data_IF_476946590531
#
_entry.id   IF_476946590531
#
_cell.length_a   1.000
_cell.length_b   1.000
_cell.length_c   1.000
_cell.angle_alpha   90.00
_cell.angle_beta   90.00
_cell.angle_gamma   90.00
#
_symmetry.space_group_name_H-M   'P 1'
#
loop_
_entity.id
_entity.type
_entity.pdbx_description
1 polymer ?
#
# COMPACT_ATOMS: atom_id res chain seq x y z
N UNK A 1 -13.26 -0.34 23.98
CA UNK A 1 -12.49 -1.36 24.84
C UNK A 1 -10.74 -0.84 24.80
N UNK A 2 -10.23 -0.28 25.89
CA UNK A 2 -8.98 -0.30 25.86
C UNK A 2 -8.30 -1.46 25.72
N UNK A 3 -6.99 -0.96 24.39
CA UNK A 3 -6.24 -2.17 24.13
C UNK A 3 -5.57 -2.43 25.24
N UNK A 4 -4.93 -3.57 26.08
CA UNK A 4 -4.20 -4.49 26.79
C UNK A 4 -3.02 -4.44 26.14
N UNK A 5 -1.71 -3.73 26.35
CA UNK A 5 -0.79 -4.65 25.80
C UNK A 5 0.27 -4.94 26.18
N UNK A 6 0.99 -5.85 25.37
CA UNK A 6 1.54 -7.22 26.14
C UNK A 6 3.40 -7.13 26.11
N UNK A 7 3.49 -6.82 27.07
CA UNK A 7 5.15 -6.94 26.20
C UNK A 7 6.19 -8.13 26.37
N UNK A 8 5.98 -7.65 24.76
CA UNK A 8 6.71 -8.93 23.66
C UNK A 8 8.46 -8.35 22.99
N UNK A 9 8.77 -9.50 22.72
CA UNK A 9 10.11 -9.41 21.99
C UNK A 9 9.96 -8.45 20.46
N UNK A 10 8.84 -8.95 19.87
CA UNK A 10 8.06 -8.53 18.57
C UNK A 10 7.41 -8.14 18.59
N UNK A 11 7.24 -7.20 17.28
CA UNK A 11 6.04 -6.33 16.83
C UNK A 11 4.53 -7.14 16.51
N UNK A 12 3.42 -6.72 16.82
CA UNK A 12 2.33 -7.44 16.50
C UNK A 12 2.41 -7.39 14.69
N UNK A 13 1.14 -8.08 14.20
CA UNK A 13 1.19 -7.92 13.24
C UNK A 13 0.27 -7.28 12.37
N UNK A 14 -1.01 -6.66 12.82
CA UNK A 14 -1.48 -5.31 12.69
C UNK A 14 -0.97 -3.97 13.60
N UNK A 15 0.19 -3.93 14.02
CA UNK A 15 0.95 -2.23 14.02
C UNK A 15 0.51 -1.87 15.42
N UNK A 16 -0.33 -2.64 16.19
CA UNK A 16 -0.96 -2.60 17.52
C UNK A 16 0.04 -2.47 18.66
N UNK A 17 -0.16 -1.51 19.26
CA UNK A 17 0.93 -1.80 21.03
C UNK A 17 2.74 -1.42 20.74
N UNK A 18 2.85 -1.02 19.21
CA UNK A 18 3.92 -0.39 19.27
C UNK A 18 4.25 0.61 19.91
N UNK A 19 3.15 2.06 19.81
CA UNK A 19 3.26 2.97 20.88
C UNK A 19 2.10 2.78 22.42
N UNK A 20 3.13 2.65 23.38
CA UNK A 20 2.55 1.79 24.95
C UNK A 20 1.27 3.15 24.92
N UNK A 21 1.59 4.38 24.91
CA UNK A 21 0.89 5.11 25.41
C UNK A 21 -0.77 5.89 24.33
N UNK A 22 -0.73 4.89 23.16
CA UNK A 22 -1.62 4.88 22.27
C UNK A 22 -1.36 4.11 21.53
N UNK A 23 -2.03 3.01 21.73
CA UNK A 23 -1.61 1.91 21.29
C UNK A 23 -2.25 1.41 19.83
N UNK A 24 -3.22 2.16 19.32
CA UNK A 24 -3.90 2.29 17.91
C UNK A 24 -3.08 2.92 16.68
N UNK A 25 -2.00 4.16 17.24
CA UNK A 25 -1.45 4.59 16.67
C UNK A 25 -0.07 3.82 15.47
N UNK A 26 -0.55 3.68 14.32
CA UNK A 26 0.10 3.18 12.93
C UNK A 26 -0.69 1.89 13.01
N UNK A 27 -1.18 1.48 13.88
CA UNK A 27 -2.12 0.21 13.15
C UNK A 27 -2.58 0.38 12.15
N UNK A 28 -2.68 -1.34 11.83
CA UNK A 28 -3.52 -1.45 10.22
C UNK A 28 -5.25 -1.04 10.52
N UNK A 29 -6.19 -1.03 9.82
CA UNK A 29 -7.63 -0.62 9.69
C UNK A 29 -7.71 1.19 10.75
N UNK A 30 -6.53 1.83 10.78
CA UNK A 30 -6.93 3.19 11.24
C UNK A 30 -7.46 4.12 10.26
N UNK A 31 -7.51 5.18 10.36
CA UNK A 31 -7.93 6.02 9.63
C UNK A 31 -6.57 7.12 9.55
N UNK A 32 -6.11 7.09 8.45
CA UNK A 32 -5.42 8.20 7.87
C UNK A 32 -4.54 10.15 8.92
N UNK A 33 -3.80 10.24 9.70
CA UNK A 33 -3.60 11.33 9.96
C UNK A 33 -3.77 12.45 9.22
N UNK A 34 -3.69 13.40 9.07
CA UNK A 34 -4.00 15.07 8.38
C UNK A 34 -2.88 15.81 8.24
N UNK A 35 -2.14 16.52 7.41
CA UNK A 35 -1.33 17.79 8.12
C UNK A 35 -2.32 18.94 8.24
N UNK A 36 -3.39 18.98 7.10
CA UNK A 36 -4.48 19.65 7.34
C UNK A 36 -5.98 19.45 7.46
N UNK A 37 -6.75 19.96 8.21
CA UNK A 37 -8.22 19.35 8.31
C UNK A 37 -9.10 19.55 6.74
N UNK A 38 -9.49 18.21 6.30
CA UNK A 38 -10.25 17.97 5.42
C UNK A 38 -11.15 18.93 4.89
N UNK A 39 -11.16 18.93 3.13
CA UNK A 39 -11.35 20.11 2.64
C UNK A 39 -12.73 19.67 1.80
N UNK A 40 -13.73 19.57 2.38
CA UNK A 40 -15.37 18.99 1.54
C UNK A 40 -16.42 19.83 1.16
N UNK A 41 -16.85 19.88 0.04
CA UNK A 41 -17.57 20.83 -0.38
C UNK A 41 -18.96 21.28 0.87
N UNK A 42 -19.44 20.18 1.87
CA UNK A 42 -20.32 20.46 2.83
C UNK A 42 -19.69 20.03 4.38
N UNK A 43 -18.31 20.28 3.67
CA UNK A 43 -17.43 20.06 5.48
C UNK A 43 -17.37 18.64 5.65
N UNK A 44 -18.22 17.44 5.31
CA UNK A 44 -18.61 16.59 5.64
C UNK A 44 -18.01 15.32 4.75
N UNK A 45 -18.32 14.80 3.43
CA UNK A 45 -18.17 14.28 2.74
C UNK A 45 -18.17 14.32 0.81
N UNK A 46 -18.82 15.77 0.61
CA UNK A 46 -19.00 15.60 -0.61
C UNK A 46 -17.86 16.55 -1.65
N UNK A 47 -17.78 16.09 -2.81
CA UNK A 47 -16.50 16.87 -3.40
C UNK A 47 -16.40 18.27 -2.98
N UNK A 48 -14.86 18.83 -3.37
CA UNK A 48 -14.79 19.76 -2.63
C UNK A 48 -15.03 20.88 -4.25
N UNK A 49 -15.53 22.49 -4.07
CA UNK A 49 -16.12 23.09 -4.94
C UNK A 49 -14.94 24.09 -5.36
N UNK A 50 -15.11 25.06 -6.35
CA UNK A 50 -14.03 25.93 -6.71
C UNK A 50 -14.59 26.86 -5.32
N UNK A 51 -13.59 28.37 -5.39
CA UNK A 51 -13.66 29.58 -4.63
C UNK A 51 -15.09 30.23 -4.83
N UNK A 52 -15.56 29.78 -6.39
CA UNK A 52 -16.68 30.38 -7.08
C UNK A 52 -18.08 29.72 -6.88
N UNK A 53 -18.02 28.51 -5.80
CA UNK A 53 -19.29 27.55 -5.85
C UNK A 53 -19.25 26.80 -6.99
N UNK A 54 -18.47 26.57 -8.23
CA UNK A 54 -18.34 25.81 -9.50
C UNK A 54 -17.76 24.49 -8.67
N UNK A 55 -18.39 23.57 -10.23
CA UNK A 55 -16.91 22.10 -9.67
C UNK A 55 -15.71 22.51 -10.05
N UNK A 56 -14.40 21.81 -9.17
CA UNK A 56 -13.27 21.62 -9.83
C UNK A 56 -13.43 20.75 -11.22
N UNK A 57 -12.17 21.34 -11.88
CA UNK A 57 -11.61 21.28 -13.16
C UNK A 57 -11.81 19.24 -13.14
N UNK A 58 -12.26 18.69 -14.76
CA UNK A 58 -12.43 17.39 -14.67
C UNK A 58 -11.00 16.81 -14.39
N UNK A 59 -11.12 15.82 -13.58
CA UNK A 59 -9.45 15.01 -13.67
C UNK A 59 -8.74 14.46 -14.94
N UNK A 60 -9.43 13.61 -15.85
CA UNK A 60 -9.36 13.44 -17.31
C UNK A 60 -8.69 14.58 -18.19
N UNK A 61 -9.75 15.72 -18.22
CA UNK A 61 -9.57 16.98 -18.69
C UNK A 61 -7.69 17.68 -18.33
N UNK A 62 -7.74 17.72 -17.08
CA UNK A 62 -6.60 18.11 -16.37
C UNK A 62 -5.23 17.52 -16.84
N UNK A 63 -5.23 15.71 -16.70
CA UNK A 63 -4.38 15.07 -17.46
C UNK A 63 -3.80 15.00 -18.89
N UNK A 64 -4.16 15.77 -19.46
CA UNK A 64 -3.90 15.94 -21.36
C UNK A 64 -3.62 17.62 -20.92
N UNK A 65 -4.05 18.64 -20.39
CA UNK A 65 -4.14 19.85 -20.31
C UNK A 65 -2.61 20.49 -19.56
N UNK A 66 -2.03 19.46 -18.43
CA UNK A 66 -1.10 19.50 -17.60
C UNK A 66 0.09 18.45 -18.08
N UNK A 67 -0.46 17.02 -17.97
CA UNK A 67 0.43 16.12 -17.73
C UNK A 67 0.74 15.50 -19.57
N UNK A 68 1.49 15.98 -20.53
CA UNK A 68 1.78 15.98 -21.49
C UNK A 68 2.75 14.14 -21.44
N UNK A 69 2.44 13.38 -22.54
CA UNK A 69 3.29 12.10 -22.48
C UNK A 69 3.77 12.38 -23.35
N UNK A 70 5.41 12.76 -22.51
CA UNK A 70 6.86 12.59 -22.58
C UNK A 70 7.79 11.88 -22.12
N UNK A 71 7.90 10.76 -22.92
CA UNK A 71 9.03 9.98 -22.26
C UNK A 71 10.75 10.86 -22.03
N UNK A 72 11.15 10.89 -20.82
CA UNK A 72 12.68 11.42 -20.55
C UNK A 72 12.87 10.63 -19.80
N UNK A 73 13.99 9.99 -20.47
CA UNK A 73 14.76 8.99 -19.40
C UNK A 73 15.88 9.62 -18.45
N UNK A 74 16.15 8.83 -17.20
CA UNK A 74 17.08 9.46 -16.17
C UNK A 74 18.48 7.92 -16.11
N UNK A 75 19.38 9.43 -16.06
CA UNK A 75 20.61 8.91 -16.02
C UNK A 75 21.01 8.29 -15.10
N UNK A 76 20.88 8.58 -13.68
CA UNK A 76 20.98 8.82 -12.24
C UNK A 76 20.41 7.54 -11.84
N UNK A 77 19.39 7.00 -12.31
CA UNK A 77 18.65 6.17 -11.67
C UNK A 77 18.26 4.90 -12.48
N UNK A 78 17.61 3.65 -11.80
CA UNK A 78 17.69 2.07 -12.18
C UNK A 78 15.95 2.17 -12.00
N UNK A 79 15.80 1.34 -12.84
CA UNK A 79 14.33 1.44 -12.38
C UNK A 79 13.65 0.40 -10.89
N UNK A 80 14.66 0.12 -10.54
CA UNK A 80 14.56 -0.41 -9.18
C UNK A 80 14.17 0.36 -8.26
N UNK A 81 14.63 1.93 -8.48
CA UNK A 81 14.13 3.35 -7.52
C UNK A 81 12.87 3.52 -7.75
N UNK A 82 12.42 3.27 -8.99
CA UNK A 82 10.62 3.04 -8.61
C UNK A 82 10.15 2.35 -8.43
N UNK A 83 10.63 1.41 -8.35
CA UNK A 83 9.84 -0.21 -7.71
C UNK A 83 10.31 -0.33 -6.54
N UNK A 84 11.15 0.14 -6.11
CA UNK A 84 11.05 0.19 -4.07
C UNK A 84 10.78 1.74 -3.46
N UNK A 85 10.52 2.74 -4.55
CA UNK A 85 9.17 3.71 -4.36
C UNK A 85 7.83 3.07 -3.65
N UNK A 86 7.27 1.95 -4.93
CA UNK A 86 5.98 1.24 -4.83
C UNK A 86 6.19 0.01 -3.58
N UNK A 87 7.31 -0.55 -3.38
CA UNK A 87 7.54 -1.42 -2.41
C UNK A 87 6.82 -0.54 -0.92
N UNK A 88 8.13 0.11 -0.80
CA UNK A 88 7.63 1.42 0.55
C UNK A 88 6.47 1.94 0.61
N UNK A 89 5.60 2.48 -0.32
CA UNK A 89 4.33 2.70 -0.51
C UNK A 89 3.58 1.96 -0.12
N UNK A 90 3.29 0.87 -0.24
CA UNK A 90 2.59 -0.46 -0.08
C UNK A 90 2.81 -0.77 0.99
N UNK A 91 3.39 -0.87 1.79
CA UNK A 91 4.00 -1.26 3.07
C UNK A 91 3.70 -0.23 4.16
N UNK A 92 3.21 1.19 4.06
CA UNK A 92 2.60 2.03 5.02
C UNK A 92 1.72 2.64 4.20
N UNK A 93 1.11 1.91 2.91
CA UNK A 93 -0.49 2.48 2.99
C UNK A 93 -1.06 1.54 1.70
N UNK A 94 -2.61 1.38 1.68
CA UNK A 94 -3.61 0.96 1.61
C UNK A 94 -4.90 1.60 1.51
N UNK A 95 -5.24 2.55 1.05
CA UNK A 95 -6.80 3.14 1.55
C UNK A 95 -7.99 1.98 1.24
N UNK A 96 -8.91 1.84 2.35
CA UNK A 96 -9.67 0.72 2.45
C UNK A 96 -10.42 1.16 1.26
N UNK A 97 -11.22 0.39 0.54
CA UNK A 97 -12.25 0.05 -0.07
C UNK A 97 -13.64 -0.57 0.15
N UNK A 98 -14.84 0.40 0.14
CA UNK A 98 -16.02 -0.11 0.49
C UNK A 98 -16.13 -1.78 -0.17
N UNK A 99 -16.58 -2.40 0.58
CA UNK A 99 -16.78 -4.10 0.68
C UNK A 99 -17.84 -4.52 -0.47
N UNK A 100 -16.74 -5.05 -1.63
CA UNK A 100 -17.96 -5.40 -2.65
C UNK A 100 -18.36 -7.05 -2.15
N UNK A 101 -19.24 -7.58 -2.22
CA UNK A 101 -19.69 -8.75 -2.10
C UNK A 101 -19.36 -9.29 -3.84
N UNK A 102 -19.78 -10.56 -4.01
CA UNK A 102 -19.52 -11.03 -5.47
C UNK A 102 -21.31 -10.85 -5.65
N UNK A 103 -22.36 -10.38 -5.03
CA UNK A 103 -23.73 -9.96 -5.60
C UNK A 103 -23.59 -8.50 -5.06
N UNK A 104 -22.68 -7.71 -5.26
CA UNK A 104 -22.55 -6.27 -5.15
C UNK A 104 -21.89 -5.64 -5.09
N UNK A 105 -20.71 -6.42 -6.18
CA UNK A 105 -19.89 -5.25 -7.28
C UNK A 105 -20.44 -4.11 -7.66
N UNK A 106 -20.41 -3.42 -7.44
CA UNK A 106 -21.26 -1.81 -8.09
C UNK A 106 -19.95 -1.44 -8.94
N UNK A 107 -19.92 -1.10 -9.96
CA UNK A 107 -19.73 0.15 -10.59
C UNK A 107 -20.26 1.32 -11.02
N UNK A 108 -19.58 2.53 -11.19
CA UNK A 108 -20.25 3.53 -11.69
C UNK A 108 -20.86 3.64 -12.77
N UNK A 109 -20.02 2.95 -13.47
CA UNK A 109 -19.15 2.57 -15.44
C UNK A 109 -20.27 1.22 -15.67
N UNK A 110 -20.87 1.23 -16.77
CA UNK A 110 -21.08 -0.10 -17.29
C UNK A 110 -19.96 -0.57 -18.30
N UNK A 111 -19.79 -2.21 -18.48
CA UNK A 111 -18.62 -2.80 -19.76
C UNK A 111 -18.41 -1.60 -20.85
N UNK A 112 -19.87 -0.90 -21.55
CA UNK A 112 -19.52 -0.46 -22.75
C UNK A 112 -19.19 1.50 -22.06
N UNK A 113 -18.76 1.31 -20.88
CA UNK A 113 -17.61 2.70 -21.14
C UNK A 113 -18.77 3.81 -20.71
N UNK A 114 -20.51 3.60 -20.43
CA UNK A 114 -21.08 4.62 -19.87
C UNK A 114 -21.77 4.65 -18.61
N UNK A 115 -22.04 5.34 -18.09
CA UNK A 115 -22.93 5.52 -16.80
C UNK A 115 -24.01 4.67 -16.67
N UNK A 116 -23.72 3.99 -15.07
CA UNK A 116 -24.80 3.07 -15.00
C UNK A 116 -26.00 4.17 -14.80
N UNK A 117 -27.51 3.45 -14.21
CA UNK A 117 -28.87 4.34 -13.88
C UNK A 117 -28.58 4.56 -12.55
N UNK A 118 -27.78 3.90 -11.35
CA UNK A 118 -27.80 4.25 -9.81
C UNK A 118 -26.42 5.27 -9.79
N UNK A 119 -25.80 5.82 -11.24
CA UNK A 119 -24.48 6.28 -10.80
C UNK A 119 -24.57 7.62 -10.10
N UNK A 120 -25.53 8.33 -10.05
CA UNK A 120 -25.68 9.76 -9.83
C UNK A 120 -26.50 9.76 -7.93
N UNK A 121 -27.29 8.23 -8.35
CA UNK A 121 -28.29 7.95 -7.38
C UNK A 121 -27.34 7.44 -5.74
N UNK A 122 -26.03 6.52 -6.13
CA UNK A 122 -25.41 6.25 -5.51
C UNK A 122 -24.28 6.81 -4.53
N UNK A 123 -24.37 7.33 -3.56
CA UNK A 123 -23.34 8.21 -2.82
C UNK A 123 -21.67 7.72 -2.94
N UNK A 124 -21.50 6.41 -2.88
CA UNK A 124 -20.18 6.16 -2.98
C UNK A 124 -20.06 5.96 -4.55
N UNK A 125 -20.42 6.82 -5.47
CA UNK A 125 -20.23 6.70 -7.11
C UNK A 125 -19.37 8.03 -7.28
N UNK A 126 -18.39 8.32 -7.78
CA UNK A 126 -17.25 9.40 -8.22
C UNK A 126 -16.83 8.81 -9.58
N UNK A 127 -17.50 8.82 -10.63
CA UNK A 127 -16.96 8.79 -12.30
C UNK A 127 -16.37 9.90 -12.29
N UNK A 128 -15.11 9.11 -13.36
CA UNK A 128 -14.30 10.44 -14.07
C UNK A 128 -15.23 11.03 -15.44
N UNK A 129 -16.10 11.71 -15.61
CA UNK A 129 -16.43 12.27 -16.95
C UNK A 129 -15.25 12.06 -17.78
N UNK A 130 -15.68 11.74 -19.05
CA UNK A 130 -14.59 11.42 -20.43
C UNK A 130 -15.57 12.52 -21.72
N UNK A 131 -14.43 13.47 -21.54
CA UNK A 131 -14.98 14.21 -23.04
C UNK A 131 -15.51 13.55 -23.94
N UNK A 132 -16.61 13.88 -25.18
CA UNK A 132 -16.80 13.27 -26.50
C UNK A 132 -15.27 13.16 -26.81
N UNK A 133 -14.75 14.71 -26.59
CA UNK A 133 -13.42 15.07 -27.50
C UNK A 133 -12.13 14.73 -27.19
N UNK A 134 -12.49 13.39 -25.97
CA UNK A 134 -11.33 12.67 -25.67
C UNK A 134 -10.30 12.22 -26.92
N UNK A 135 -9.24 12.09 -26.49
CA UNK A 135 -8.43 11.72 -28.12
C UNK A 135 -8.26 10.27 -28.29
N UNK A 136 -8.60 9.48 -26.90
CA UNK A 136 -8.17 7.95 -26.60
C UNK A 136 -9.79 7.30 -26.45
N UNK A 137 -10.53 8.11 -25.76
CA UNK A 137 -11.52 7.01 -25.07
C UNK A 137 -12.91 7.54 -25.89
N UNK A 138 -13.01 9.05 -26.48
CA UNK A 138 -13.95 9.25 -27.89
C UNK A 138 -13.95 8.58 -28.97
N UNK A 139 -13.01 8.32 -29.70
CA UNK A 139 -12.74 7.14 -30.53
C UNK A 139 -13.76 5.74 -30.41
N UNK A 140 -13.96 5.52 -29.09
CA UNK A 140 -14.58 4.42 -28.62
C UNK A 140 -16.09 4.96 -27.81
N UNK A 141 -16.61 6.00 -28.12
CA UNK A 141 -17.69 5.97 -27.34
C UNK A 141 -17.55 6.23 -26.04
N UNK A 142 -16.66 5.85 -25.35
CA UNK A 142 -16.56 5.83 -23.51
C UNK A 142 -16.67 6.75 -23.03
N UNK A 143 -17.87 7.34 -22.14
CA UNK A 143 -17.95 8.49 -21.85
C UNK A 143 -17.90 8.20 -20.16
N UNK A 144 -17.08 7.41 -19.23
CA UNK A 144 -17.52 7.44 -17.72
C UNK A 144 -15.98 5.99 -17.67
N UNK A 145 -15.54 6.87 -16.29
CA UNK A 145 -14.28 6.21 -16.42
C UNK A 145 -14.71 5.87 -14.90
N UNK A 146 -14.73 4.45 -14.37
CA UNK A 146 -14.92 3.40 -13.25
C UNK A 146 -14.11 4.33 -12.07
N UNK A 147 -14.67 5.30 -11.24
CA UNK A 147 -14.08 5.24 -9.83
C UNK A 147 -15.17 5.43 -8.70
N UNK A 148 -15.10 4.31 -7.69
CA UNK A 148 -15.66 4.22 -6.53
C UNK A 148 -15.19 4.87 -5.36
N UNK A 149 -16.02 5.55 -4.70
CA UNK A 149 -15.09 6.29 -3.18
C UNK A 149 -14.53 5.10 -3.01
N UNK A 150 -13.56 5.99 -2.02
CA UNK A 150 -12.76 5.06 -1.01
C UNK A 150 -13.49 4.79 0.05
N UNK A 151 -13.65 3.58 1.34
CA UNK A 151 -14.04 3.55 2.80
C UNK A 151 -13.45 4.88 3.56
N UNK A 152 -14.53 4.81 4.44
CA UNK A 152 -14.85 6.05 5.30
C UNK A 152 -15.11 5.53 7.08
N UNK A 153 -14.10 6.27 7.98
CA UNK A 153 -15.14 6.23 9.23
C UNK A 153 -16.77 6.61 9.04
N UNK A 154 -16.66 7.23 8.40
CA UNK A 154 -18.84 7.93 7.78
C UNK A 154 -19.39 6.11 7.58
N UNK A 155 -18.89 5.53 6.20
CA UNK A 155 -19.50 4.45 5.94
C UNK A 155 -18.84 2.98 7.01
N UNK A 156 -18.30 3.50 7.96
CA UNK A 156 -18.02 2.10 9.50
C UNK A 156 -18.90 3.19 10.46
N UNK A 157 -19.54 3.73 10.46
CA UNK A 157 -20.20 4.65 11.73
C UNK A 157 -19.75 4.84 12.61
N UNK A 158 -18.01 5.38 12.44
CA UNK A 158 -17.26 5.63 13.69
C UNK A 158 -17.27 7.11 13.97
N UNK A 159 -17.99 7.91 13.55
CA UNK A 159 -17.84 9.51 13.99
C UNK A 159 -19.47 10.01 13.34
N UNK A 160 -19.71 10.83 13.73
CA UNK A 160 -20.84 11.01 14.54
C UNK A 160 -21.66 12.05 13.28
N UNK A 161 -22.53 12.26 12.54
CA UNK A 161 -23.22 12.34 11.19
C UNK A 161 -22.71 13.96 10.62
N UNK A 162 -21.94 14.65 11.54
CA UNK A 162 -21.39 16.15 11.19
C UNK A 162 -19.85 16.22 10.87
N UNK A 163 -19.52 15.03 11.96
CA UNK A 163 -17.36 14.95 11.59
C UNK A 163 -17.47 14.81 10.19
N UNK A 164 -16.04 15.43 9.61
CA UNK A 164 -15.89 15.25 8.16
C UNK A 164 -15.31 14.24 7.87
N UNK A 165 -15.20 13.05 6.69
CA UNK A 165 -15.10 12.08 6.81
C UNK A 165 -13.57 11.43 6.41
N UNK A 166 -12.93 10.13 7.08
CA UNK A 166 -11.60 10.42 6.83
C UNK A 166 -11.74 8.91 6.35
N UNK A 167 -10.36 9.05 5.70
CA UNK A 167 -10.22 7.50 4.88
C UNK A 167 -9.52 6.80 5.80
N UNK A 168 -9.43 5.85 5.65
CA UNK A 168 -9.15 4.30 6.47
C UNK A 168 -7.92 3.47 6.06
N UNK A 169 -6.82 3.32 6.44
CA UNK A 169 -5.88 2.22 5.88
C UNK A 169 -5.78 1.19 6.22
N UNK A 170 -5.93 0.14 5.28
CA UNK A 170 -5.86 -0.99 5.65
C UNK A 170 -4.38 -1.69 6.06
N UNK A 171 -3.59 -1.47 6.26
CA UNK A 171 -2.22 -1.77 6.27
C UNK A 171 -2.06 -0.81 7.31
N UNK A 172 -0.68 -1.53 8.02
CA UNK A 172 0.41 -0.52 9.12
C UNK A 172 0.72 0.77 8.69
N UNK A 173 1.37 1.74 9.17
CA UNK A 173 1.83 2.95 9.05
C UNK A 173 3.62 2.56 9.19
N UNK A 174 3.61 1.35 9.74
CA UNK A 174 5.40 1.26 9.72
C UNK A 174 6.19 0.30 8.70
N UNK A 175 7.10 0.73 8.42
CA UNK A 175 8.05 0.07 7.72
C UNK A 175 8.71 -1.58 7.99
N UNK A 176 7.51 -2.00 8.16
CA UNK A 176 7.73 -3.55 8.65
C UNK A 176 7.55 -4.87 7.87
N UNK A 177 7.39 -4.45 6.74
CA UNK A 177 7.23 -5.21 5.59
C UNK A 177 5.80 -6.28 5.30
N UNK A 178 4.84 -5.31 5.98
CA UNK A 178 3.58 -6.36 6.41
C UNK A 178 2.94 -6.19 4.30
N UNK A 179 3.87 -6.28 3.63
CA UNK A 179 4.01 -6.63 2.56
C UNK A 179 3.77 -7.85 2.14
N UNK A 180 5.16 -8.68 2.88
CA UNK A 180 5.50 -10.00 2.80
C UNK A 180 3.96 -10.91 4.09
N UNK A 181 4.09 -9.86 5.24
CA UNK A 181 3.76 -10.58 6.28
C UNK A 181 2.06 -10.51 6.88
N UNK A 182 1.83 -9.95 6.17
CA UNK A 182 0.05 -9.51 5.87
C UNK A 182 -0.28 -8.11 7.58
N UNK A 183 -1.24 -7.67 7.72
CA UNK A 183 -1.72 -6.93 8.59
C UNK A 183 -2.88 -7.59 9.46
N UNK A 184 -2.66 -8.54 9.58
CA UNK A 184 -3.59 -9.71 10.45
C UNK A 184 -3.36 -11.13 11.08
N UNK A 185 -3.40 -11.26 11.89
CA UNK A 185 -2.57 -12.62 12.68
C UNK A 185 -3.57 -14.48 11.32
N UNK A 186 -4.45 -14.05 11.34
CA UNK A 186 -5.21 -14.72 9.93
C UNK A 186 -4.14 -15.05 8.85
N UNK A 187 -4.31 -13.54 8.20
CA UNK A 187 -3.56 -13.48 6.97
C UNK A 187 -1.63 -14.21 7.33
N UNK A 188 -1.37 -13.63 8.34
CA UNK A 188 0.36 -14.16 8.58
C UNK A 188 0.19 -15.62 8.66
N UNK A 189 -0.68 -16.14 9.55
CA UNK A 189 -0.56 -17.94 9.57
C UNK A 189 -0.82 -18.55 8.15
N UNK A 190 -1.96 -17.64 7.13
CA UNK A 190 -2.21 -18.42 6.04
C UNK A 190 -0.69 -18.27 5.08
N UNK A 191 -0.03 -17.12 5.05
CA UNK A 191 1.10 -17.38 4.91
C UNK A 191 2.43 -18.00 5.24
N UNK A 192 2.32 -18.77 6.34
CA UNK A 192 3.36 -19.58 7.11
C UNK A 192 3.22 -20.79 6.58
N UNK A 193 4.50 -21.54 6.35
CA UNK A 193 4.23 -22.85 6.32
C UNK A 193 3.93 -23.50 7.52
N UNK A 194 4.25 -22.95 8.79
CA UNK A 194 4.31 -23.19 10.24
C UNK A 194 5.51 -24.70 10.31
N UNK A 195 6.42 -24.71 9.23
CA UNK A 195 7.34 -25.83 9.66
C UNK A 195 8.92 -24.07 9.14
N UNK A 196 10.04 -24.83 10.40
CA UNK A 196 11.16 -24.01 10.02
C UNK A 196 11.12 -22.31 9.90
N UNK A 197 10.18 -21.80 10.72
CA UNK A 197 9.66 -20.64 10.39
C UNK A 197 9.73 -20.30 9.49
N UNK A 198 9.65 -20.71 8.29
CA UNK A 198 9.32 -20.16 6.82
C UNK A 198 8.25 -19.74 6.11
N UNK A 199 8.02 -18.78 5.23
CA UNK A 199 7.18 -18.65 4.92
C UNK A 199 6.44 -19.59 3.55
N UNK A 200 4.93 -19.94 3.64
CA UNK A 200 4.75 -20.64 2.34
C UNK A 200 5.29 -20.77 0.76
N UNK A 201 5.30 -21.54 0.28
CA UNK A 201 5.41 -21.45 -1.28
C UNK A 201 5.77 -22.82 -2.21
N UNK A 202 5.75 -22.38 -3.77
CA UNK A 202 5.80 -23.71 -4.34
C UNK A 202 7.10 -23.65 -5.11
N UNK A 203 7.75 -25.19 -5.38
CA UNK A 203 8.70 -24.95 -6.39
C UNK A 203 8.20 -25.09 -7.64
N UNK A 204 8.31 -24.42 -9.16
CA UNK A 204 9.08 -23.94 -10.05
C UNK A 204 9.93 -23.93 -11.36
N UNK A 205 9.86 -24.92 -12.03
CA UNK A 205 11.60 -24.99 -12.23
C UNK A 205 12.81 -24.76 -11.55
N UNK A 206 12.47 -25.44 -10.62
CA UNK A 206 13.60 -25.87 -9.44
C UNK A 206 14.16 -24.75 -8.52
N UNK A 207 12.75 -23.26 -8.84
CA UNK A 207 12.84 -22.09 -8.10
C UNK A 207 11.69 -21.50 -7.15
N UNK A 208 12.00 -21.44 -6.11
CA UNK A 208 10.84 -20.81 -5.04
C UNK A 208 10.32 -19.82 -5.08
N UNK A 209 8.69 -19.98 -5.34
CA UNK A 209 7.55 -19.01 -5.82
C UNK A 209 6.98 -18.65 -4.68
N UNK A 210 6.07 -17.46 -4.48
CA UNK A 210 4.92 -17.16 -3.96
C UNK A 210 4.41 -18.11 -3.88
N UNK A 211 2.82 -18.87 -3.06
CA UNK A 211 1.74 -19.32 -3.42
C UNK A 211 1.23 -18.77 -4.33
N UNK A 212 0.25 -19.63 -4.90
CA UNK A 212 -1.14 -19.17 -5.57
C UNK A 212 -2.55 -18.55 -4.33
N UNK A 213 -2.45 -17.28 -5.30
CA UNK A 213 -4.18 -16.57 -4.41
C UNK A 213 -4.89 -17.51 -4.76
N UNK A 214 -5.87 -17.57 -3.35
CA UNK A 214 -6.85 -18.04 -3.44
C UNK A 214 -7.79 -18.08 -4.47
N UNK A 215 -8.17 -16.80 -4.91
CA UNK A 215 -8.72 -16.14 -5.73
C UNK A 215 -8.68 -15.37 -7.05
N UNK A 216 -8.18 -15.89 -7.77
CA UNK A 216 -6.94 -15.57 -8.74
C UNK A 216 -7.97 -14.73 -9.63
N UNK A 217 -8.97 -15.06 -9.67
CA UNK A 217 -10.07 -14.51 -11.15
C UNK A 217 -10.56 -13.18 -10.23
N UNK A 218 -10.44 -12.93 -8.68
CA UNK A 218 -10.62 -11.72 -8.20
C UNK A 218 -9.51 -10.65 -8.05
N UNK A 219 -8.49 -11.59 -8.08
CA UNK A 219 -7.14 -10.36 -7.53
C UNK A 219 -6.05 -10.34 -8.42
N UNK A 220 -6.22 -10.90 -10.32
CA UNK A 220 -5.53 -10.51 -11.39
C UNK A 220 -6.21 -10.81 -12.50
N UNK A 221 -6.26 -9.17 -12.93
CA UNK A 221 -7.21 -9.30 -13.97
C UNK A 221 -6.89 -10.00 -15.01
N UNK A 222 -5.29 -10.62 -16.11
CA UNK A 222 -5.10 -11.07 -16.96
C UNK A 222 -4.61 -12.63 -16.97
N UNK A 223 -5.61 -13.49 -16.38
CA UNK A 223 -4.83 -15.02 -16.07
C UNK A 223 -5.45 -15.55 -17.75
N UNK A 224 -4.66 -15.63 -18.67
CA UNK A 224 -4.38 -16.75 -19.50
C UNK A 224 -4.97 -18.12 -19.91
N UNK A 225 -4.79 -18.73 -18.30
CA UNK A 225 -5.21 -19.94 -17.83
C UNK A 225 -5.21 -20.01 -16.32
N UNK A 226 -6.06 -21.10 -15.90
CA UNK A 226 -6.39 -21.48 -14.86
C UNK A 226 -5.04 -21.25 -14.26
N UNK A 227 -3.96 -21.91 -14.65
CA UNK A 227 -2.67 -21.99 -14.15
C UNK A 227 -1.72 -20.83 -14.26
N UNK A 228 -2.20 -19.70 -14.86
CA UNK A 228 -1.42 -18.48 -15.00
C UNK A 228 -0.96 -17.70 -13.41
N UNK A 229 0.42 -17.85 -13.61
CA UNK A 229 0.52 -17.11 -12.02
C UNK A 229 -0.17 -16.00 -11.43
N UNK A 230 -0.82 -16.36 -10.28
CA UNK A 230 -1.11 -15.14 -10.02
C UNK A 230 -1.06 -15.51 -8.32
N UNK A 231 -0.54 -14.52 -7.35
CA UNK A 231 0.65 -15.11 -6.17
C UNK A 231 -0.14 -14.42 -5.27
N UNK A 232 -0.46 -15.04 -3.70
CA UNK A 232 -0.66 -14.40 -3.01
C UNK A 232 0.66 -13.97 -1.67
N UNK A 233 0.67 -13.05 -1.30
CA UNK A 233 1.61 -12.33 -0.32
C UNK A 233 0.80 -11.33 0.85
N UNK A 234 1.68 -10.92 1.71
CA UNK A 234 0.88 -9.92 2.81
C UNK A 234 -0.06 -8.85 2.60
N UNK A 235 0.53 -8.26 0.92
CA UNK A 235 -0.48 -7.46 -0.20
C UNK A 235 -0.74 -8.05 -0.85
N UNK A 236 -2.39 -7.45 -1.27
CA UNK A 236 -3.11 -7.64 -2.07
C UNK A 236 -2.57 -7.16 -3.43
N UNK A 237 -2.08 -6.40 -3.51
CA UNK A 237 -1.17 -5.50 -5.28
C UNK A 237 -0.18 -6.49 -5.72
N UNK A 238 0.56 -7.45 -4.88
CA UNK A 238 1.67 -7.95 -5.42
C UNK A 238 1.44 -8.34 -6.78
N UNK A 239 0.12 -8.65 -7.57
CA UNK A 239 0.01 -9.24 -8.70
C UNK A 239 0.41 -7.57 -10.00
N UNK A 240 -0.14 -6.39 -9.27
CA UNK A 240 -0.21 -5.65 -10.07
C UNK A 240 0.43 -4.95 -10.83
N UNK A 241 1.61 -5.39 -10.97
CA UNK A 241 3.00 -5.88 -11.98
C UNK A 241 4.14 -6.30 -11.83
N UNK A 242 4.91 -6.89 -12.69
CA UNK A 242 5.22 -7.94 -12.81
C UNK A 242 6.73 -7.64 -11.63
N UNK A 243 7.25 -6.23 -11.98
CA UNK A 243 8.44 -5.91 -11.72
C UNK A 243 8.40 -5.81 -10.13
N UNK A 244 6.81 -5.47 -9.76
CA UNK A 244 6.51 -5.26 -8.23
C UNK A 244 6.51 -6.40 -7.63
N UNK A 245 5.82 -7.54 -8.37
CA UNK A 245 6.04 -8.90 -7.77
C UNK A 245 6.84 -9.66 -7.94
N UNK A 246 8.24 -9.46 -8.66
CA UNK A 246 9.72 -9.86 -8.77
C UNK A 246 10.26 -9.24 -7.62
N UNK A 247 10.10 -8.14 -6.78
CA UNK A 247 10.75 -7.43 -5.38
C UNK A 247 9.94 -8.37 -4.48
N UNK A 248 8.92 -9.02 -4.70
CA UNK A 248 8.11 -9.48 -3.04
C UNK A 248 8.17 -10.95 -3.30
N UNK A 249 8.72 -11.67 -4.64
CA UNK A 249 9.67 -12.72 -4.85
C UNK A 249 10.66 -12.87 -3.80
N UNK A 250 11.73 -11.87 -3.92
CA UNK A 250 13.31 -11.32 -3.47
C UNK A 250 12.83 -11.61 -1.98
N UNK A 251 12.18 -10.94 -1.83
CA UNK A 251 11.73 -10.97 -0.20
C UNK A 251 11.09 -12.29 0.77
N UNK A 252 10.40 -12.88 0.10
CA UNK A 252 10.48 -14.45 0.45
C UNK A 252 10.98 -14.95 0.32
N UNK A 253 11.93 -15.08 -1.02
CA UNK A 253 13.29 -16.21 -0.68
C UNK A 253 14.12 -15.37 0.18
N UNK A 254 14.54 -14.73 0.59
CA UNK A 254 15.20 -13.81 1.82
C UNK A 254 15.02 -14.32 2.87
N UNK A 255 13.72 -14.19 3.22
CA UNK A 255 12.91 -14.56 4.51
C UNK A 255 13.31 -15.99 4.29
N UNK A 256 13.00 -16.83 3.60
CA UNK A 256 13.18 -18.41 3.77
C UNK A 256 14.69 -19.19 3.66
N UNK A 257 15.26 -18.03 3.11
CA UNK A 257 16.66 -18.52 3.10
C UNK A 257 17.27 -18.39 4.47
N UNK A 258 17.04 -16.89 5.27
CA UNK A 258 17.50 -16.64 6.34
C UNK A 258 16.84 -17.49 7.49
N UNK A 259 15.41 -17.90 7.30
CA UNK A 259 15.18 -18.51 8.10
C UNK A 259 15.55 -20.26 8.14
N UNK A 260 16.32 -20.30 7.19
CA UNK A 260 17.15 -22.15 7.06
C UNK A 260 18.36 -21.65 7.33
N UNK A 261 19.18 -20.59 7.66
CA UNK A 261 20.39 -20.57 8.42
C UNK A 261 19.88 -20.39 9.68
N UNK A 262 18.82 -20.16 10.12
CA UNK A 262 18.25 -19.61 11.41
C UNK A 262 18.49 -20.84 12.42
N UNK A 263 17.44 -21.69 11.86
CA UNK A 263 17.06 -23.34 12.12
C UNK A 263 18.28 -24.25 12.53
N UNK A 264 19.07 -23.62 11.44
CA UNK A 264 20.14 -24.51 11.34
C UNK A 264 21.04 -24.18 12.16
N UNK A 265 21.61 -23.37 12.89
CA UNK A 265 22.45 -22.01 13.68
C UNK A 265 21.41 -22.13 15.20
N UNK A 266 20.12 -22.60 15.02
CA UNK A 266 19.27 -22.56 16.74
C UNK A 266 18.74 -23.44 16.54
N UNK A 267 19.39 -24.82 16.26
CA UNK A 267 17.82 -26.11 16.67
C UNK A 267 17.03 -26.30 17.79
N UNK A 268 17.02 -25.47 18.96
CA UNK A 268 16.27 -25.75 19.93
C UNK A 268 15.34 -24.12 19.92
N UNK A 269 15.55 -23.69 18.93
CA UNK A 269 13.95 -22.91 18.52
C UNK A 269 13.14 -23.35 17.89
N UNK A 270 11.99 -22.56 18.09
CA UNK A 270 10.47 -23.08 17.53
C UNK A 270 10.50 -22.95 16.58
N UNK A 271 9.58 -23.36 14.98
CA UNK A 271 9.26 -22.58 14.50
C UNK A 271 8.44 -20.70 14.47
N UNK A 272 7.77 -20.66 15.43
CA UNK A 272 7.70 -19.18 15.77
C UNK A 272 8.91 -18.53 16.42
N UNK A 273 10.00 -18.77 16.87
CA UNK A 273 10.85 -18.11 17.36
C UNK A 273 11.51 -17.58 15.67
N UNK A 274 11.78 -18.46 15.10
CA UNK A 274 12.48 -18.64 13.77
C UNK A 274 11.79 -17.91 12.83
N UNK A 275 10.72 -17.99 12.79
CA UNK A 275 9.73 -17.26 12.00
C UNK A 275 9.67 -15.17 12.61
N UNK A 276 9.96 -15.32 13.74
CA UNK A 276 9.68 -14.00 14.66
C UNK A 276 11.46 -13.45 14.33
N UNK A 277 12.43 -14.19 14.55
CA UNK A 277 13.77 -13.63 14.48
C UNK A 277 14.06 -12.90 12.44
N UNK A 278 13.33 -14.06 12.26
CA UNK A 278 13.59 -14.08 10.59
C UNK A 278 13.23 -13.07 9.97
N UNK A 279 11.59 -12.40 10.44
CA UNK A 279 11.20 -11.07 10.31
C UNK A 279 11.66 -9.99 11.06
N UNK A 280 11.98 -9.91 11.73
CA UNK A 280 12.99 -8.66 12.58
C UNK A 280 14.14 -8.50 11.60
N UNK A 281 14.67 -9.21 11.59
CA UNK A 281 15.85 -8.75 10.55
C UNK A 281 15.54 -8.77 9.15
N UNK A 282 15.04 -8.99 8.19
CA UNK A 282 14.47 -8.68 7.52
C UNK A 282 13.93 -7.53 7.29
N UNK A 283 12.94 -7.01 7.97
CA UNK A 283 12.60 -5.76 8.38
C UNK A 283 13.31 -4.67 8.73
N UNK A 284 14.68 -5.20 9.12
CA UNK A 284 15.79 -4.35 9.74
C UNK A 284 16.40 -4.09 8.36
N UNK A 285 16.72 -5.10 7.64
CA UNK A 285 17.50 -4.79 6.25
C UNK A 285 16.54 -4.06 5.18
N UNK A 286 15.57 -3.85 4.73
CA UNK A 286 14.36 -2.94 4.25
C UNK A 286 14.27 -1.71 4.93
N UNK A 287 14.41 -1.68 6.25
CA UNK A 287 14.82 -0.38 7.50
C UNK A 287 15.92 0.28 6.55
N UNK A 288 16.87 -0.51 6.76
CA UNK A 288 18.05 0.05 6.26
C UNK A 288 18.53 0.46 5.07
N UNK A 289 17.65 -0.27 3.72
CA UNK A 289 18.19 -0.04 2.76
C UNK A 289 16.73 1.08 2.20
N UNK A 290 15.80 1.46 2.87
CA UNK A 290 14.77 2.97 2.99
C UNK A 290 15.24 3.69 3.06
N UNK A 291 16.01 3.76 4.52
CA UNK A 291 16.41 4.94 4.99
C UNK A 291 17.94 6.07 4.76
N UNK A 292 18.72 4.82 4.74
CA UNK A 292 20.19 4.99 3.87
C UNK A 292 20.14 4.56 2.36
N UNK A 293 19.80 4.32 2.12
CA UNK A 293 20.50 3.81 0.02
C UNK A 293 19.04 4.41 -0.61
N UNK A 294 17.77 4.50 -0.19
CA UNK A 294 16.83 4.45 -0.97
C UNK A 294 16.28 6.21 -0.81
N UNK A 295 15.71 6.55 0.35
CA UNK A 295 15.41 8.42 0.80
C UNK A 295 16.50 9.45 0.37
N UNK A 296 18.14 8.83 0.83
CA UNK A 296 19.15 9.91 0.41
C UNK A 296 19.14 10.35 -1.22
N UNK A 297 18.69 9.60 -1.82
CA UNK A 297 18.86 9.70 -3.62
C UNK A 297 17.83 10.88 -3.77
N UNK A 298 16.17 10.71 -2.79
CA UNK A 298 14.89 11.75 -3.20
C UNK A 298 14.65 12.66 -2.36
N UNK A 299 15.53 12.53 -1.71
CA UNK A 299 15.20 13.65 -0.53
C UNK A 299 16.27 14.49 -0.12
N UNK A 300 17.61 14.21 -0.52
CA UNK A 300 19.08 14.40 -0.35
C UNK A 300 19.69 13.88 0.78
N UNK A 301 20.96 13.85 1.05
CA UNK A 301 21.38 13.31 2.15
C UNK A 301 21.86 14.22 3.43
N UNK A 302 21.86 15.38 2.80
CA UNK A 302 21.71 16.86 3.72
C UNK A 302 20.37 16.50 4.57
N UNK A 303 19.39 16.58 3.79
CA UNK A 303 18.18 16.63 4.24
C UNK A 303 18.08 15.74 5.45
N UNK A 304 18.22 14.35 4.84
CA UNK A 304 17.78 13.19 5.88
C UNK A 304 18.72 12.99 6.85
N UNK A 305 19.96 13.62 7.49
CA UNK A 305 20.94 14.20 8.56
C UNK A 305 20.11 15.28 9.15
N UNK A 306 19.83 16.51 8.48
CA UNK A 306 19.55 18.05 8.74
C UNK A 306 18.05 17.34 9.97
N UNK A 307 16.83 16.30 9.71
CA UNK A 307 15.65 15.78 9.69
C UNK A 307 16.04 14.76 10.73
N UNK A 308 16.94 14.14 11.07
CA UNK A 308 17.70 12.85 12.00
C UNK A 308 17.00 12.02 11.48
N UNK A 309 16.53 11.99 10.18
CA UNK A 309 16.43 10.50 9.46
C UNK A 309 17.18 9.72 9.26
N UNK A 310 18.50 9.92 9.51
CA UNK A 310 20.07 9.35 9.68
C UNK A 310 21.03 9.71 10.57
N UNK A 311 21.86 8.29 10.52
CA UNK A 311 22.98 8.97 11.72
C UNK A 311 24.04 8.82 10.87
N UNK A 312 24.72 9.32 10.70
CA UNK A 312 26.28 8.69 9.92
C UNK A 312 27.34 8.58 10.26
N UNK A 313 27.44 9.33 11.80
CA UNK A 313 28.61 9.24 12.29
C UNK A 313 28.11 8.60 14.15
N UNK A 314 26.87 7.52 13.79
CA UNK A 314 26.43 6.24 15.07
C UNK A 314 27.30 4.61 14.50
N UNK A 315 28.07 5.03 15.60
CA UNK A 315 28.97 3.57 15.69
C UNK A 315 28.16 2.21 15.74
N UNK A 316 26.82 2.28 16.35
CA UNK A 316 25.84 0.90 16.83
C UNK A 316 24.43 1.58 16.46
N UNK A 317 23.64 1.09 17.33
CA UNK A 317 22.54 1.01 17.48
C UNK A 317 21.94 2.15 17.57
N UNK A 318 20.80 3.20 16.86
CA UNK A 318 20.69 4.98 17.37
C UNK A 318 19.10 4.10 17.73
N UNK A 319 18.43 4.61 19.10
CA UNK A 319 17.41 4.57 19.57
C UNK A 319 17.07 5.80 19.51
N UNK A 320 16.47 6.22 18.35
CA UNK A 320 15.90 7.75 18.25
C UNK A 320 13.96 8.18 18.90
N UNK A 321 13.69 6.61 19.56
CA UNK A 321 12.34 6.51 19.47
C UNK A 321 11.48 7.63 20.17
N UNK A 322 11.10 8.19 20.16
CA UNK A 322 9.73 8.88 20.98
C UNK A 322 8.30 8.76 20.94
N UNK A 323 8.24 8.21 22.20
CA UNK A 323 6.33 7.81 22.06
C UNK A 323 5.10 8.74 21.96
N UNK A 324 6.08 10.59 21.47
CA UNK A 324 5.23 11.34 21.56
C UNK A 324 4.87 11.13 19.87
N UNK A 325 5.76 10.87 19.53
CA UNK A 325 5.23 10.65 17.78
C UNK A 325 4.80 9.95 17.03
N UNK A 326 3.27 10.71 16.48
CA UNK A 326 2.06 10.10 16.01
C UNK A 326 3.17 9.59 14.68
N UNK A 327 2.94 7.89 14.31
CA UNK A 327 3.55 7.06 13.56
C UNK A 327 2.39 7.13 11.78
N UNK A 328 1.11 7.27 12.33
CA UNK A 328 0.11 7.44 11.38
C UNK A 328 0.28 7.91 10.03
N UNK A 329 0.35 7.52 9.24
CA UNK A 329 0.25 8.15 7.78
C UNK A 329 -0.16 9.04 7.70
N UNK A 330 0.50 10.19 7.04
CA UNK A 330 -0.45 11.79 6.58
C UNK A 330 -1.63 10.91 5.30
N UNK A 331 -2.60 11.07 4.83
CA UNK A 331 -3.68 11.09 3.92
C UNK A 331 -2.74 11.77 2.49
N UNK A 332 -2.32 13.07 3.01
CA UNK A 332 -1.82 13.83 1.85
C UNK A 332 -0.09 12.98 1.38
N UNK A 333 0.07 12.15 2.16
CA UNK A 333 1.27 11.34 1.98
C UNK A 333 0.58 10.05 0.85
N UNK A 334 -0.23 9.38 1.20
CA UNK A 334 -0.67 8.09 1.18
C UNK A 334 -1.61 8.49 -0.68
N UNK A 335 -1.92 9.40 -0.60
CA UNK A 335 -2.89 9.81 -1.55
C UNK A 335 -2.37 10.54 -2.87
N UNK A 336 -1.65 11.80 -2.33
CA UNK A 336 -0.81 12.61 -3.33
C UNK A 336 0.49 12.41 -3.50
N UNK A 337 1.44 12.75 -2.20
CA UNK A 337 3.23 13.34 -2.08
C UNK A 337 3.73 12.28 -2.91
N UNK A 338 3.32 10.92 -2.14
CA UNK A 338 4.26 9.77 -2.49
C UNK A 338 3.48 8.93 -3.51
N UNK A 339 2.84 9.60 -4.24
CA UNK A 339 2.76 9.02 -5.62
C UNK A 339 3.41 9.40 -6.92
N UNK A 340 4.22 10.39 -6.43
CA UNK A 340 5.31 11.21 -7.56
C UNK A 340 6.44 9.92 -8.05
N UNK A 341 6.23 8.93 -7.63
CA UNK A 341 6.64 7.34 -8.38
C UNK A 341 5.99 7.33 -9.55
N UNK A 342 5.28 7.62 -9.62
CA UNK A 342 4.51 7.22 -11.04
C UNK A 342 4.80 7.99 -11.77
N UNK A 343 5.39 9.27 -11.98
CA UNK A 343 6.13 9.79 -12.86
C UNK A 343 7.68 9.62 -13.50
N UNK A 344 7.76 8.38 -12.67
CA UNK A 344 8.87 7.49 -13.14
C UNK A 344 8.88 5.91 -13.87
N UNK A 345 7.57 5.53 -13.75
CA UNK A 345 7.46 4.50 -14.60
C UNK A 345 7.53 4.46 -16.18
N UNK A 346 8.48 3.57 -16.35
CA UNK A 346 8.76 3.32 -17.85
C UNK A 346 7.39 2.47 -18.17
N UNK A 347 7.23 2.98 -19.68
CA UNK A 347 5.78 2.70 -20.72
C UNK A 347 6.35 1.27 -21.33
N UNK A 348 7.64 0.62 -21.12
CA UNK A 348 8.05 -0.50 -21.50
C UNK A 348 8.69 -1.01 -20.69
N UNK A 349 8.14 -2.61 -20.77
CA UNK A 349 8.82 -3.43 -19.92
C UNK A 349 9.42 -4.47 -21.57
N UNK A 350 11.21 -4.77 -21.36
CA UNK A 350 11.78 -5.47 -22.51
C UNK A 350 12.23 -6.88 -21.82
#
# INVERSE_FOLDING_TARGET
MAISCVKSRYRTIDGTCNNLNKPTWGAASMPYARILPAKYGDGISTFPKSFSGCPLPNARELRFDLFPDKARDNMDYTLVTMQWGQVVAHDMSLTSSVPQTENSKFTCCNANGNFNENTYTNPNCAPINISRNDPVYGPINKVCMDLVRTDTTKYENCTGPFSPAEQLSAVTAYLDLSIVYGNTKAKEIELRALDGGRLKSVTRDGQEWPPQDSQPEQTCDLLETPQSPCYAAGDVRVNQNTQLTILQVLLLREHNRMADILRQLNPHWSDEVIFQETRRLLIAIAQRITYYHYLPNILGYENMVKHKLIYPNALGYVNDYDSKVDATVFNEHATSAFRYFHTNIQGILK
#
